data_IF_226784599517
#
_entry.id   IF_226784599517
#
_cell.length_a   1.000
_cell.length_b   1.000
_cell.length_c   1.000
_cell.angle_alpha   90.00
_cell.angle_beta   90.00
_cell.angle_gamma   90.00
#
_symmetry.space_group_name_H-M   'P 1'
#
loop_
_entity.id
_entity.type
_entity.pdbx_description
1 polymer ?
#
# COMPACT_ATOMS: atom_id res chain seq x y z
N UNK A 1 19.98 5.67 -13.32
CA UNK A 1 18.23 5.41 -13.66
C UNK A 1 18.41 7.25 -13.46
N UNK A 2 18.11 7.81 -12.02
CA UNK A 2 18.03 8.97 -11.60
C UNK A 2 19.24 9.79 -11.28
N UNK A 3 19.65 10.77 -10.63
CA UNK A 3 20.64 11.26 -10.56
C UNK A 3 20.75 11.36 -8.80
N UNK A 4 19.81 11.25 -8.26
CA UNK A 4 19.78 11.17 -6.74
C UNK A 4 18.59 10.02 -6.41
N UNK A 5 18.48 9.36 -5.82
CA UNK A 5 17.46 8.67 -5.25
C UNK A 5 16.35 9.85 -4.03
N UNK A 6 16.98 9.97 -3.45
CA UNK A 6 16.51 10.52 -2.03
C UNK A 6 16.02 12.67 -2.45
N UNK A 7 16.37 13.19 -3.85
CA UNK A 7 15.73 13.61 -4.36
C UNK A 7 14.21 13.63 -5.10
N UNK A 8 13.08 15.02 -4.51
CA UNK A 8 11.84 14.60 -4.70
C UNK A 8 12.22 14.78 -7.17
N UNK A 9 12.54 15.71 -7.27
CA UNK A 9 12.62 15.89 -8.49
C UNK A 9 12.98 14.91 -9.63
N UNK A 10 14.40 14.05 -8.95
CA UNK A 10 14.66 12.76 -9.68
C UNK A 10 13.74 12.12 -9.48
N UNK A 11 12.85 11.59 -8.83
CA UNK A 11 12.10 10.22 -8.27
C UNK A 11 11.13 10.79 -9.07
N UNK A 12 10.63 11.85 -9.01
CA UNK A 12 8.98 12.48 -9.72
C UNK A 12 9.68 12.30 -11.58
N UNK A 13 10.58 12.25 -11.95
CA UNK A 13 10.88 12.18 -13.20
C UNK A 13 10.85 14.03 -14.20
N UNK A 14 11.17 14.75 -12.51
CA UNK A 14 11.03 16.22 -13.39
C UNK A 14 12.26 16.91 -13.57
N UNK A 15 13.38 16.13 -12.84
CA UNK A 15 14.90 16.56 -13.20
C UNK A 15 15.69 16.70 -14.85
N UNK A 16 15.73 17.56 -15.14
CA UNK A 16 16.48 17.97 -16.46
C UNK A 16 17.60 16.91 -16.08
N UNK A 17 18.31 16.67 -15.78
CA UNK A 17 19.27 16.15 -15.64
C UNK A 17 19.08 14.45 -16.07
N UNK A 18 18.09 13.85 -15.46
CA UNK A 18 17.67 12.21 -15.43
C UNK A 18 16.77 11.77 -15.78
N UNK A 19 16.01 12.77 -16.39
CA UNK A 19 14.76 12.40 -17.06
C UNK A 19 14.55 11.31 -18.47
N UNK A 20 15.75 11.78 -19.06
CA UNK A 20 15.89 11.13 -20.42
C UNK A 20 16.73 10.10 -19.78
N UNK A 21 17.28 9.67 -18.96
CA UNK A 21 18.59 8.65 -18.88
C UNK A 21 18.06 7.25 -19.18
N UNK A 22 16.63 6.96 -19.28
CA UNK A 22 15.97 5.00 -19.74
C UNK A 22 16.53 5.39 -21.36
N UNK A 23 16.34 6.54 -21.97
CA UNK A 23 16.08 6.22 -23.24
C UNK A 23 17.38 6.96 -23.69
N UNK A 24 18.19 7.98 -23.19
CA UNK A 24 19.61 7.89 -23.33
C UNK A 24 20.69 6.87 -23.37
N UNK A 25 20.45 5.97 -21.92
CA UNK A 25 21.47 5.33 -21.39
C UNK A 25 21.34 4.05 -21.84
N UNK A 26 19.65 3.34 -21.22
CA UNK A 26 19.47 1.87 -21.49
C UNK A 26 18.86 1.23 -23.04
N UNK A 27 18.20 2.21 -23.60
CA UNK A 27 17.76 1.83 -25.18
C UNK A 27 18.90 1.48 -26.06
N UNK A 28 19.83 2.02 -25.90
CA UNK A 28 20.84 2.17 -26.90
C UNK A 28 22.09 0.80 -26.86
N UNK A 29 22.08 0.73 -25.67
CA UNK A 29 22.72 -0.60 -25.08
C UNK A 29 22.08 -1.91 -24.82
N UNK A 30 20.74 -1.72 -25.79
CA UNK A 30 19.94 -3.39 -25.52
C UNK A 30 20.97 -3.90 -26.90
N UNK A 31 21.34 -5.52 -26.20
CA UNK A 31 21.44 -6.34 -27.26
C UNK A 31 20.98 -6.94 -27.79
N UNK A 32 20.59 -7.56 -28.93
CA UNK A 32 19.82 -8.69 -29.84
C UNK A 32 18.15 -7.78 -29.74
N UNK A 33 17.79 -6.33 -30.29
CA UNK A 33 16.85 -5.64 -30.21
C UNK A 33 15.88 -6.43 -30.90
N UNK A 34 15.95 -7.03 -32.00
CA UNK A 34 14.91 -7.52 -32.94
C UNK A 34 14.65 -9.29 -32.58
N UNK A 35 15.45 -9.92 -31.52
CA UNK A 35 14.66 -10.75 -30.79
C UNK A 35 13.56 -11.31 -30.18
N UNK A 36 12.93 -12.18 -30.65
CA UNK A 36 11.80 -12.41 -30.15
C UNK A 36 11.85 -13.05 -28.87
N UNK A 37 10.61 -12.47 -27.77
CA UNK A 37 10.76 -12.86 -26.34
C UNK A 37 9.66 -12.43 -25.82
N UNK A 38 9.41 -13.63 -24.84
CA UNK A 38 7.76 -13.47 -24.10
C UNK A 38 8.01 -12.56 -22.89
N UNK A 39 7.08 -12.31 -22.05
CA UNK A 39 7.35 -11.51 -21.34
C UNK A 39 5.83 -11.63 -20.01
N UNK A 40 5.67 -11.35 -18.97
CA UNK A 40 4.44 -11.39 -18.51
C UNK A 40 4.14 -9.90 -17.69
N UNK A 41 3.15 -9.33 -17.60
CA UNK A 41 2.56 -8.42 -16.72
C UNK A 41 1.29 -8.50 -16.32
N UNK A 42 1.12 -7.99 -14.98
CA UNK A 42 0.11 -7.76 -14.23
C UNK A 42 -0.90 -6.48 -14.86
N UNK A 43 -1.91 -7.08 -15.15
CA UNK A 43 -3.06 -5.94 -15.51
C UNK A 43 -4.14 -6.34 -14.81
N UNK A 44 -4.99 -5.33 -14.70
CA UNK A 44 -6.41 -4.78 -14.20
C UNK A 44 -7.14 -5.15 -15.27
N UNK A 45 -8.30 -6.54 -15.08
CA UNK A 45 -9.22 -6.68 -16.09
C UNK A 45 -10.66 -6.97 -15.25
N UNK A 46 -11.39 -5.98 -15.67
CA UNK A 46 -12.90 -6.43 -14.77
C UNK A 46 -12.78 -6.25 -13.56
N UNK A 47 -11.52 -5.46 -12.98
CA UNK A 47 -11.82 -5.29 -11.40
C UNK A 47 -10.65 -6.62 -10.31
N UNK A 48 -10.30 -7.25 -11.53
CA UNK A 48 -9.30 -8.45 -11.08
C UNK A 48 -7.81 -8.43 -11.40
N UNK A 49 -7.22 -8.56 -11.06
CA UNK A 49 -5.36 -8.62 -11.22
C UNK A 49 -5.21 -9.74 -11.70
N UNK A 50 -4.66 -9.46 -13.18
CA UNK A 50 -4.75 -10.91 -14.24
C UNK A 50 -3.14 -10.16 -14.58
N UNK A 51 -2.43 -11.87 -14.62
CA UNK A 51 -0.68 -11.99 -15.66
C UNK A 51 -1.10 -12.39 -16.68
N UNK A 52 -1.03 -11.60 -17.74
CA UNK A 52 -1.24 -11.76 -19.20
C UNK A 52 0.19 -11.91 -19.54
N UNK A 53 0.64 -13.02 -20.62
CA UNK A 53 1.87 -13.36 -21.38
C UNK A 53 1.72 -12.30 -22.53
N UNK A 54 2.92 -11.65 -23.01
CA UNK A 54 3.17 -11.16 -24.25
C UNK A 54 4.38 -11.41 -25.14
N UNK A 55 4.07 -11.41 -26.07
CA UNK A 55 5.35 -11.96 -27.30
C UNK A 55 5.57 -10.32 -27.56
N UNK A 56 7.02 -10.67 -28.16
CA UNK A 56 7.46 -9.55 -29.09
C UNK A 56 8.95 -9.07 -28.75
N UNK A 57 9.49 -8.03 -29.64
CA UNK A 57 11.03 -8.30 -29.39
C UNK A 57 11.36 -7.42 -28.54
N UNK A 58 12.77 -7.54 -28.52
CA UNK A 58 13.40 -7.11 -27.13
C UNK A 58 13.18 -5.49 -27.00
N UNK A 59 13.57 -4.59 -27.70
CA UNK A 59 13.00 -3.28 -28.00
C UNK A 59 11.70 -3.02 -27.56
N UNK A 60 10.69 -3.83 -27.78
CA UNK A 60 9.07 -3.40 -27.22
C UNK A 60 8.95 -3.58 -26.47
N UNK A 61 9.26 -4.72 -25.85
CA UNK A 61 9.20 -5.27 -24.33
C UNK A 61 10.24 -3.72 -23.31
N UNK A 62 11.29 -3.18 -23.33
CA UNK A 62 12.00 -2.64 -23.10
C UNK A 62 11.28 -0.84 -23.51
N UNK A 63 10.66 -0.81 -24.02
CA UNK A 63 9.97 0.27 -24.96
C UNK A 63 8.56 0.61 -23.23
N UNK A 64 8.13 -0.90 -23.16
CA UNK A 64 7.16 -0.56 -22.40
C UNK A 64 7.48 -0.19 -21.02
N UNK A 65 8.82 -0.95 -20.52
CA UNK A 65 9.62 -0.94 -19.32
C UNK A 65 9.59 0.35 -18.96
N UNK A 66 10.18 1.26 -20.19
CA UNK A 66 10.24 2.87 -19.89
C UNK A 66 9.51 3.61 -19.66
N UNK A 67 7.90 3.31 -20.17
CA UNK A 67 6.29 3.74 -20.17
C UNK A 67 6.59 3.75 -18.40
N UNK A 68 6.94 2.56 -17.87
CA UNK A 68 5.87 2.52 -16.65
C UNK A 68 7.31 2.64 -15.27
N UNK A 69 8.38 2.98 -16.13
CA UNK A 69 9.69 3.90 -15.08
C UNK A 69 9.41 5.14 -14.65
N UNK A 70 8.50 5.77 -14.62
CA UNK A 70 8.34 7.11 -13.82
C UNK A 70 7.24 6.92 -12.98
N UNK A 71 6.22 6.46 -13.33
CA UNK A 71 5.45 5.59 -11.94
C UNK A 71 5.97 4.92 -11.12
N UNK A 72 6.96 3.91 -11.30
CA UNK A 72 7.75 3.08 -10.40
C UNK A 72 8.86 3.78 -9.77
N UNK A 73 9.55 5.01 -9.97
CA UNK A 73 10.09 5.69 -10.09
C UNK A 73 9.63 6.87 -8.39
N UNK A 74 8.84 7.29 -8.62
CA UNK A 74 7.56 8.00 -7.89
C UNK A 74 6.64 6.68 -6.82
N UNK A 75 6.09 6.07 -6.95
CA UNK A 75 5.81 5.04 -6.26
C UNK A 75 7.25 4.51 -5.02
N UNK A 76 8.29 4.27 -5.54
CA UNK A 76 9.62 3.89 -4.41
C UNK A 76 9.76 4.88 -3.92
N UNK A 77 9.78 6.46 -4.18
CA UNK A 77 10.43 7.69 -3.03
C UNK A 77 9.18 7.46 -2.09
N UNK A 78 8.04 7.54 -2.63
CA UNK A 78 6.61 8.52 -1.92
C UNK A 78 6.79 6.48 -0.87
N UNK A 79 7.03 5.89 -1.20
CA UNK A 79 7.00 4.24 -0.40
C UNK A 79 7.72 4.76 1.08
N UNK A 80 8.90 4.97 0.48
CA UNK A 80 10.33 4.97 1.13
C UNK A 80 10.39 6.12 2.28
N UNK A 81 9.51 7.24 1.50
CA UNK A 81 9.44 9.03 2.52
C UNK A 81 8.53 8.49 3.47
N UNK A 82 7.21 7.61 3.27
CA UNK A 82 6.05 7.42 3.94
C UNK A 82 6.91 6.01 5.11
N UNK A 83 7.25 5.04 4.93
CA UNK A 83 8.44 4.60 5.41
C UNK A 83 9.32 4.88 6.45
N UNK A 84 10.05 5.63 6.35
CA UNK A 84 10.87 6.55 7.26
C UNK A 84 10.02 7.28 7.90
N UNK A 85 9.19 8.41 7.45
CA UNK A 85 8.26 9.01 7.96
C UNK A 85 7.68 8.23 9.67
N UNK A 86 7.10 6.97 8.98
CA UNK A 86 6.18 5.87 10.01
C UNK A 86 7.34 5.71 11.27
N UNK A 87 8.60 5.45 10.99
CA UNK A 87 9.70 4.57 11.27
C UNK A 87 10.36 5.74 12.75
N UNK A 88 10.26 7.21 11.96
CA UNK A 88 10.74 8.39 13.19
C UNK A 88 9.43 8.55 13.77
N UNK A 89 8.53 8.48 13.75
CA UNK A 89 7.48 8.88 13.79
C UNK A 89 7.31 8.07 15.53
N UNK A 90 7.21 6.96 15.45
CA UNK A 90 7.38 5.43 16.23
C UNK A 90 8.17 5.74 17.30
N UNK A 91 9.12 6.27 16.82
CA UNK A 91 10.36 6.47 17.73
C UNK A 91 10.43 7.92 18.38
N UNK A 92 9.53 9.28 18.05
CA UNK A 92 9.00 10.02 18.53
C UNK A 92 8.16 10.66 18.61
N UNK A 93 7.41 9.60 19.23
CA UNK A 93 5.35 10.12 19.70
C UNK A 93 6.05 10.42 20.77
N UNK A 94 4.94 11.16 21.31
CA UNK A 94 4.87 11.26 23.17
C UNK A 94 4.04 10.68 23.60
N UNK A 95 3.59 10.39 25.48
CA UNK A 95 2.68 9.34 25.67
C UNK A 95 0.89 9.96 25.68
N UNK A 96 0.53 10.84 24.91
CA UNK A 96 -0.49 11.54 24.44
C UNK A 96 -0.59 11.52 23.00
N UNK A 97 0.36 10.89 22.29
CA UNK A 97 -0.22 10.22 20.74
C UNK A 97 -0.01 9.12 20.81
N UNK A 98 -0.95 8.68 19.50
CA UNK A 98 -1.06 7.15 19.39
C UNK A 98 -0.51 6.89 17.95
N UNK A 99 -0.19 6.29 17.51
CA UNK A 99 0.35 5.71 15.72
C UNK A 99 -0.26 4.58 15.75
N UNK A 100 -1.38 4.65 14.78
CA UNK A 100 -2.14 3.35 14.01
C UNK A 100 -1.60 2.94 12.66
N UNK A 101 -1.10 1.72 12.86
CA UNK A 101 -1.18 1.09 11.45
C UNK A 101 -2.03 0.05 11.29
N UNK A 102 -2.56 0.77 10.07
CA UNK A 102 -4.03 0.34 9.49
C UNK A 102 -3.70 -1.08 8.02
N UNK A 103 -4.91 -1.89 8.27
CA UNK A 103 -4.85 -2.88 6.63
C UNK A 103 -6.38 -3.25 6.71
N UNK A 104 -6.69 -3.45 5.73
CA UNK A 104 -7.79 -4.59 5.16
C UNK A 104 -7.19 -5.60 4.97
N UNK A 105 -7.63 -6.25 5.30
CA UNK A 105 -7.25 -7.90 5.06
C UNK A 105 -8.41 -8.33 4.28
N UNK A 106 -7.85 -8.95 3.11
CA UNK A 106 -8.91 -9.48 2.08
C UNK A 106 -10.59 -10.24 2.43
N UNK A 107 -11.28 -10.53 1.97
CA UNK A 107 -12.01 -11.11 2.32
C UNK A 107 -12.16 -12.57 2.81
N UNK A 108 -12.10 -12.62 4.31
CA UNK A 108 -12.14 -13.98 5.19
C UNK A 108 -13.46 -15.10 4.60
N UNK A 109 -13.24 -15.79 4.31
CA UNK A 109 -13.96 -17.14 4.18
C UNK A 109 -14.02 -17.74 5.41
N UNK A 110 -15.49 -17.58 6.45
CA UNK A 110 -15.67 -18.52 6.95
C UNK A 110 -16.25 -19.96 7.13
N UNK A 111 -14.83 -20.72 7.69
CA UNK A 111 -15.53 -22.12 7.44
C UNK A 111 -15.51 -22.81 8.86
N UNK A 112 -16.81 -23.08 8.95
CA UNK A 112 -16.81 -23.98 10.20
C UNK A 112 -16.34 -25.73 9.99
N UNK A 113 -15.64 -26.06 11.28
CA UNK A 113 -14.60 -26.88 10.73
C UNK A 113 -15.51 -28.37 11.21
N UNK A 114 -16.96 -28.52 11.34
CA UNK A 114 -17.50 -29.77 11.22
C UNK A 114 -18.89 -29.54 10.07
N UNK A 115 -19.02 -28.66 9.24
CA UNK A 115 -19.62 -28.52 7.89
C UNK A 115 -19.65 -30.02 7.42
N UNK A 116 -21.10 -30.46 7.06
CA UNK A 116 -21.99 -31.66 6.47
C UNK A 116 -21.45 -31.32 5.03
N UNK A 117 -21.63 -31.82 4.07
CA UNK A 117 -21.13 -32.31 2.85
C UNK A 117 -22.35 -30.93 1.94
N UNK A 118 -23.15 -30.75 2.25
CA UNK A 118 -23.98 -29.70 1.60
C UNK A 118 -23.88 -28.55 1.65
N UNK A 119 -23.55 -27.98 3.06
CA UNK A 119 -23.04 -26.65 3.27
C UNK A 119 -21.15 -26.30 2.25
N UNK A 120 -20.70 -27.11 1.67
CA UNK A 120 -19.75 -26.78 1.15
C UNK A 120 -19.61 -25.69 -0.10
N UNK A 121 -20.96 -25.34 -0.28
CA UNK A 121 -21.11 -24.37 -1.47
C UNK A 121 -21.63 -23.01 -0.84
N UNK A 122 -22.02 -22.54 0.30
CA UNK A 122 -22.85 -21.35 0.97
C UNK A 122 -21.27 -20.98 1.57
N UNK A 123 -20.39 -20.71 1.48
CA UNK A 123 -19.19 -20.11 2.17
C UNK A 123 -19.80 -18.95 2.79
N UNK A 124 -20.39 -18.18 3.82
CA UNK A 124 -19.91 -16.85 3.91
C UNK A 124 -18.95 -16.51 4.06
N UNK A 125 -18.47 -14.96 3.54
CA UNK A 125 -17.32 -14.22 3.72
C UNK A 125 -17.45 -13.15 4.81
N UNK A 126 -17.00 -12.79 5.09
CA UNK A 126 -16.51 -11.25 6.34
C UNK A 126 -15.39 -10.51 5.91
N UNK A 127 -15.59 -9.02 5.98
CA UNK A 127 -13.84 -8.43 5.81
C UNK A 127 -13.83 -8.29 6.96
N UNK A 128 -12.65 -8.11 7.03
CA UNK A 128 -11.58 -7.96 8.73
C UNK A 128 -11.00 -6.84 8.17
N UNK A 129 -10.97 -5.83 8.97
CA UNK A 129 -10.15 -4.76 8.68
C UNK A 129 -9.08 -4.81 10.15
N UNK A 130 -8.09 -4.60 9.95
CA UNK A 130 -7.08 -5.19 10.89
C UNK A 130 -6.11 -3.69 11.54
N UNK A 131 -5.97 -3.37 12.80
CA UNK A 131 -5.13 -2.55 13.03
C UNK A 131 -4.35 -2.75 14.02
N UNK A 132 -2.84 -1.70 13.88
CA UNK A 132 -1.86 -2.31 15.54
C UNK A 132 -1.65 -0.59 15.55
N UNK A 133 -1.91 -0.45 17.07
CA UNK A 133 -1.97 1.10 17.74
C UNK A 133 -0.28 0.51 18.42
N UNK A 134 0.58 1.49 18.57
CA UNK A 134 1.43 1.78 19.56
C UNK A 134 1.05 2.90 20.51
N UNK A 135 1.09 2.70 21.93
CA UNK A 135 0.61 3.42 22.55
C UNK A 135 1.66 3.72 23.95
N UNK A 136 1.69 5.35 24.61
CA UNK A 136 2.50 5.32 25.19
C UNK A 136 3.99 5.62 25.28
N UNK A 137 4.66 6.33 23.75
CA UNK A 137 5.70 6.91 23.62
C UNK A 137 6.83 5.97 22.94
N UNK A 138 8.38 6.44 23.23
CA UNK A 138 9.15 5.54 23.01
C UNK A 138 9.65 4.27 23.93
N UNK A 139 9.05 3.25 23.79
CA UNK A 139 8.91 2.03 24.68
C UNK A 139 7.93 1.44 25.37
N UNK A 140 6.12 2.04 24.94
CA UNK A 140 4.93 2.00 24.39
C UNK A 140 4.38 0.63 24.46
N UNK A 141 3.40 0.15 24.20
CA UNK A 141 2.64 -1.24 24.67
C UNK A 141 1.94 -1.38 22.96
N UNK A 142 2.06 -2.13 22.37
CA UNK A 142 1.19 -2.09 21.20
C UNK A 142 -0.14 -3.15 21.34
N UNK A 143 -0.87 -2.58 20.66
CA UNK A 143 -1.97 -3.21 20.83
C UNK A 143 -2.83 -3.53 19.28
N UNK A 144 -3.36 -4.59 18.91
CA UNK A 144 -3.86 -4.99 18.00
C UNK A 144 -5.45 -4.89 17.56
N UNK A 145 -6.39 -4.72 16.87
CA UNK A 145 -7.80 -4.51 16.63
C UNK A 145 -7.85 -5.41 15.70
N UNK A 146 -9.17 -5.62 15.41
CA UNK A 146 -9.88 -6.67 14.56
C UNK A 146 -10.82 -6.08 14.25
N UNK A 147 -11.88 -5.15 13.43
CA UNK A 147 -13.08 -5.47 12.97
C UNK A 147 -13.65 -6.09 12.30
N UNK A 148 -14.50 -6.81 12.49
CA UNK A 148 -15.10 -7.87 11.57
C UNK A 148 -16.46 -6.86 10.99
N UNK A 149 -16.61 -7.08 9.83
CA UNK A 149 -17.87 -6.73 9.05
C UNK A 149 -17.89 -7.69 8.28
N UNK A 150 -19.89 -7.48 7.96
CA UNK A 150 -20.56 -8.22 6.46
C UNK A 150 -19.90 -7.07 5.40
N UNK A 151 -19.51 -6.59 5.45
CA UNK A 151 -19.85 -5.34 4.11
C UNK A 151 -18.23 -6.03 3.45
N UNK A 152 -18.77 -6.27 1.98
CA UNK A 152 -17.66 -6.58 1.00
C UNK A 152 -16.88 -6.11 0.18
N UNK A 153 -17.68 -4.49 0.52
CA UNK A 153 -17.47 -3.64 -0.39
C UNK A 153 -16.26 -2.89 0.39
N UNK A 154 -14.66 -2.62 -0.31
CA UNK A 154 -13.82 -1.87 0.53
C UNK A 154 -13.88 -0.53 0.02
N UNK A 155 -14.83 0.21 0.35
CA UNK A 155 -15.50 1.88 -0.41
C UNK A 155 -14.55 2.59 0.74
N UNK A 156 -14.36 3.80 0.55
CA UNK A 156 -14.28 4.68 1.72
C UNK A 156 -15.25 5.09 2.78
N UNK A 157 -16.47 4.41 2.60
CA UNK A 157 -17.52 4.86 4.10
C UNK A 157 -17.53 3.61 4.41
N UNK A 158 -16.82 2.05 4.22
CA UNK A 158 -16.57 1.27 5.16
C UNK A 158 -14.99 1.35 6.01
N UNK A 159 -14.20 1.82 5.42
CA UNK A 159 -12.74 2.85 5.87
C UNK A 159 -13.38 3.41 6.85
N UNK A 160 -13.72 4.68 6.61
CA UNK A 160 -14.35 5.66 7.53
C UNK A 160 -14.94 5.12 8.76
N UNK A 161 -16.21 3.95 8.76
CA UNK A 161 -16.64 3.84 9.48
C UNK A 161 -15.80 2.48 10.34
N UNK A 162 -14.71 1.78 10.30
CA UNK A 162 -13.97 1.39 11.07
C UNK A 162 -12.60 2.20 11.44
N UNK A 163 -12.15 3.48 11.06
CA UNK A 163 -11.56 4.05 11.61
C UNK A 163 -12.34 5.21 12.84
N UNK A 164 -13.65 5.59 12.53
CA UNK A 164 -14.39 5.93 13.56
C UNK A 164 -14.53 5.03 14.84
N UNK A 165 -14.82 3.70 14.48
CA UNK A 165 -15.22 3.09 15.41
C UNK A 165 -13.32 2.43 15.89
N UNK A 166 -12.71 2.45 15.45
CA UNK A 166 -11.54 2.45 16.14
C UNK A 166 -11.03 3.59 16.92
N UNK A 167 -10.86 4.71 16.68
CA UNK A 167 -10.47 5.99 17.58
C UNK A 167 -11.58 6.43 18.99
N UNK A 168 -12.52 5.66 18.63
CA UNK A 168 -13.67 5.19 20.14
C UNK A 168 -13.33 4.24 20.64
N UNK A 169 -12.45 3.29 20.62
CA UNK A 169 -11.92 2.33 20.89
C UNK A 169 -9.89 2.65 21.72
N UNK A 170 -9.50 3.46 21.07
CA UNK A 170 -8.55 3.87 21.39
C UNK A 170 -9.01 5.35 22.51
N UNK A 171 -9.57 6.18 22.67
CA UNK A 171 -9.94 7.19 23.60
C UNK A 171 -10.61 6.39 24.87
N UNK A 172 -11.69 4.63 24.56
CA UNK A 172 -11.80 4.29 25.77
C UNK A 172 -10.73 3.83 26.61
N UNK A 173 -9.60 3.53 25.86
CA UNK A 173 -8.61 2.69 26.51
C UNK A 173 -7.77 4.12 27.26
N UNK A 174 -7.56 5.00 26.24
CA UNK A 174 -7.01 6.15 26.39
C UNK A 174 -7.70 7.55 26.66
N UNK A 175 -8.10 8.11 27.39
CA UNK A 175 -8.67 9.09 27.45
C UNK A 175 -8.22 10.26 27.54
N UNK A 176 -6.73 9.94 27.63
CA UNK A 176 -5.95 11.48 27.37
C UNK A 176 -5.15 11.64 26.42
N UNK A 177 -5.68 10.89 25.59
CA UNK A 177 -5.24 11.05 24.19
C UNK A 177 -5.43 12.21 23.47
N UNK A 178 -4.52 12.77 22.44
CA UNK A 178 -4.41 13.96 22.34
C UNK A 178 -4.58 14.24 20.89
N UNK A 179 -3.67 12.69 20.33
CA UNK A 179 -3.62 13.34 19.33
C UNK A 179 -3.43 11.73 18.51
N UNK A 180 -4.11 10.98 17.70
CA UNK A 180 -4.25 9.60 16.49
C UNK A 180 -3.29 9.72 15.04
N UNK A 181 -2.67 9.34 14.60
CA UNK A 181 -1.76 8.97 13.60
C UNK A 181 -2.14 8.12 12.73
N UNK A 182 -2.87 7.66 11.85
CA UNK A 182 -3.11 7.07 10.79
C UNK A 182 -2.33 6.88 9.61
N UNK A 183 -2.08 5.45 9.54
CA UNK A 183 -0.87 4.87 8.36
C UNK A 183 -1.37 3.94 7.76
N UNK A 184 -1.82 3.58 6.39
CA UNK A 184 -2.27 2.49 6.15
C UNK A 184 -1.09 1.96 5.22
N UNK A 185 -1.06 0.20 5.79
CA UNK A 185 0.03 -0.42 5.24
C UNK A 185 0.40 -0.19 3.57
N UNK A 186 -0.72 -0.26 2.98
CA UNK A 186 -0.31 -0.03 1.39
C UNK A 186 -0.30 1.21 0.60
N UNK A 187 0.39 1.83 0.40
CA UNK A 187 0.15 3.45 -0.13
C UNK A 187 -0.70 2.96 -1.08
N UNK A 188 -1.85 3.22 -1.25
CA UNK A 188 -2.86 3.35 -2.51
C UNK A 188 -1.94 4.18 -4.05
N UNK A 189 -2.19 2.91 -5.11
CA UNK A 189 -1.65 3.29 -5.85
C UNK A 189 -1.96 5.01 -6.60
N UNK A 190 -2.30 6.01 -6.15
CA UNK A 190 -2.54 7.33 -6.27
C UNK A 190 -3.00 8.04 -5.26
N UNK A 191 -2.98 7.96 -3.97
CA UNK A 191 -3.20 8.42 -3.11
C UNK A 191 -2.15 8.26 -1.53
N UNK A 192 -1.40 9.07 -1.34
CA UNK A 192 -0.91 9.26 -0.09
C UNK A 192 -1.94 9.92 1.29
N UNK A 193 -2.89 9.24 2.44
CA UNK A 193 -3.52 9.64 2.95
C UNK A 193 -2.95 9.20 4.01
N UNK A 194 -2.21 10.15 5.05
CA UNK A 194 -1.90 10.42 5.92
C UNK A 194 -2.91 11.28 7.21
N UNK A 195 -3.79 10.50 7.47
CA UNK A 195 -5.00 10.77 8.53
C UNK A 195 -4.49 11.33 9.84
N UNK A 196 -4.59 12.73 9.59
CA UNK A 196 -4.30 13.02 11.60
C UNK A 196 -5.73 13.52 11.09
N UNK A 197 -6.37 12.92 13.58
CA UNK A 197 -7.35 13.23 13.61
C UNK A 197 -6.97 14.33 15.26
N UNK A 198 -7.37 15.41 15.16
CA UNK A 198 -6.64 16.28 16.34
C UNK A 198 -8.17 16.37 17.21
N UNK A 199 -8.07 15.83 18.62
CA UNK A 199 -9.48 15.12 18.91
C UNK A 199 -9.49 16.36 20.04
#
# INVERSE_FOLDING_TARGET
>A
MVCDENDEDCMMSRCDDCKGNFAQHIIPNIMNKKKVIKWYQWMHYKGRAEKKEFSGTVFHCMKQLQQKTPQYLCHVFIKRKQSNYFEDIKETVNDDTVVCQVDYAENFTLQNQDQIQSAHWSKKQVSIFTAYAWMGGSGGQGYSFGLVSNQKKHNKYTVITCLEILVQEIITMMPDVNEIIFFPMVPPANSSIVMLFNI
#
